data_IF_998621013362
#
_entry.id   IF_998621013362
#
_cell.length_a   1.000
_cell.length_b   1.000
_cell.length_c   1.000
_cell.angle_alpha   90.00
_cell.angle_beta   90.00
_cell.angle_gamma   90.00
#
_symmetry.space_group_name_H-M   'P 1'
#
loop_
_entity.id
_entity.type
_entity.pdbx_description
1 polymer ?
#
# COMPACT_ATOMS: atom_id res chain seq x y z
N UNK A 1 22.46 -9.27 19.46
CA UNK A 1 21.44 -8.48 18.71
C UNK A 1 20.26 -7.81 20.18
N UNK A 2 20.30 -6.27 19.97
CA UNK A 2 18.89 -6.24 20.47
C UNK A 2 17.21 -6.23 20.21
N UNK A 3 16.31 -6.43 20.88
CA UNK A 3 15.17 -7.64 20.56
C UNK A 3 14.18 -6.97 19.88
N UNK A 4 14.41 -5.34 19.56
CA UNK A 4 13.50 -4.84 18.49
C UNK A 4 13.59 -3.66 18.37
N UNK A 5 13.45 -2.84 16.88
CA UNK A 5 13.34 -2.02 16.65
C UNK A 5 11.98 -1.36 16.15
N UNK A 6 11.78 -0.24 16.06
CA UNK A 6 10.50 0.55 15.24
C UNK A 6 11.10 1.16 14.17
N UNK A 7 10.67 0.97 12.75
CA UNK A 7 11.31 1.50 11.62
C UNK A 7 9.82 2.40 10.92
N UNK A 8 10.32 3.54 10.41
CA UNK A 8 9.23 4.48 9.80
C UNK A 8 9.41 5.09 8.95
N UNK A 9 8.89 4.63 7.73
CA UNK A 9 8.88 5.28 6.21
C UNK A 9 8.49 6.83 6.29
N UNK A 10 9.52 7.47 6.10
CA UNK A 10 9.02 8.89 6.00
C UNK A 10 9.19 9.38 4.44
N UNK A 11 7.74 10.70 4.16
CA UNK A 11 8.54 11.33 3.25
C UNK A 11 6.85 12.77 3.29
N UNK A 12 7.72 13.98 3.95
CA UNK A 12 6.89 14.97 3.58
C UNK A 12 6.45 14.56 5.36
N UNK A 13 6.51 14.23 5.94
CA UNK A 13 5.69 13.87 7.39
C UNK A 13 6.05 14.50 8.97
N UNK A 14 6.07 15.87 8.96
CA UNK A 14 6.20 16.88 9.63
C UNK A 14 5.25 16.79 10.53
N UNK A 15 3.75 17.10 10.18
CA UNK A 15 2.90 16.98 10.58
C UNK A 15 2.49 15.52 11.80
N UNK A 16 2.93 14.80 11.03
CA UNK A 16 2.11 13.14 11.78
C UNK A 16 3.43 12.69 12.93
N UNK A 17 5.12 12.53 11.88
CA UNK A 17 5.77 12.32 12.98
C UNK A 17 6.15 12.74 14.21
N UNK A 18 6.14 13.83 14.86
CA UNK A 18 5.75 14.13 16.13
C UNK A 18 5.19 12.73 17.22
N UNK A 19 3.94 12.96 16.64
CA UNK A 19 2.97 11.95 17.44
C UNK A 19 3.48 10.23 17.39
N UNK A 20 3.39 9.88 16.05
CA UNK A 20 4.35 8.64 16.13
C UNK A 20 5.88 8.13 17.01
N UNK A 21 6.49 9.06 16.71
CA UNK A 21 7.84 8.89 17.62
C UNK A 21 7.44 9.32 19.26
N UNK A 22 6.16 9.97 19.62
CA UNK A 22 6.07 9.71 21.12
C UNK A 22 5.59 9.01 21.58
N UNK A 23 4.58 7.83 20.34
CA UNK A 23 4.19 6.87 20.67
C UNK A 23 4.45 5.75 21.28
N UNK A 24 6.37 5.66 20.46
CA UNK A 24 7.34 4.74 20.80
C UNK A 24 7.76 5.39 22.21
N UNK A 25 8.33 6.55 22.76
CA UNK A 25 8.45 7.09 24.07
C UNK A 25 9.91 6.39 23.87
N UNK A 26 11.07 6.61 23.60
CA UNK A 26 12.26 6.16 23.45
C UNK A 26 12.38 4.62 24.05
N UNK A 27 11.19 4.22 24.09
CA UNK A 27 11.52 2.82 24.59
C UNK A 27 11.92 1.39 23.99
N UNK A 28 12.40 2.09 22.58
CA UNK A 28 13.16 0.83 21.68
C UNK A 28 13.81 2.06 20.72
N UNK A 29 15.04 1.67 19.79
CA UNK A 29 15.60 1.98 18.98
C UNK A 29 14.59 2.59 17.83
N UNK A 30 14.37 3.94 17.01
CA UNK A 30 13.59 4.45 16.34
C UNK A 30 14.98 4.01 15.18
N UNK A 31 14.45 3.68 13.76
CA UNK A 31 15.19 3.95 12.47
C UNK A 31 13.74 4.83 11.79
N UNK A 32 14.63 5.73 10.98
CA UNK A 32 13.66 7.11 10.51
C UNK A 32 14.35 6.24 8.71
N UNK A 33 13.58 6.33 7.50
CA UNK A 33 14.34 5.91 6.34
C UNK A 33 13.20 6.98 5.75
N UNK A 34 13.87 7.82 4.98
CA UNK A 34 13.36 8.86 4.74
C UNK A 34 13.55 8.73 3.60
N UNK A 35 12.62 9.41 2.63
CA UNK A 35 12.56 9.76 0.86
C UNK A 35 12.86 10.68 -0.01
N UNK A 36 13.78 11.37 1.06
CA UNK A 36 14.61 13.15 0.60
C UNK A 36 13.29 14.09 0.85
N UNK A 37 12.66 14.15 2.46
CA UNK A 37 11.73 15.34 2.59
C UNK A 37 12.43 16.24 2.39
N UNK A 38 11.38 17.26 1.80
CA UNK A 38 11.85 18.77 2.16
C UNK A 38 11.36 19.82 2.97
N UNK A 39 10.44 19.17 3.70
CA UNK A 39 10.32 19.54 4.94
C UNK A 39 10.64 19.64 6.40
N UNK A 40 10.60 19.68 7.57
CA UNK A 40 11.47 19.21 8.98
C UNK A 40 11.16 17.80 9.51
N UNK A 41 10.57 16.86 8.35
CA UNK A 41 10.93 15.52 8.94
C UNK A 41 11.97 15.13 9.50
N UNK A 42 13.12 15.13 8.73
CA UNK A 42 14.39 14.75 8.97
C UNK A 42 14.81 15.18 10.62
N UNK A 43 14.59 16.55 10.51
CA UNK A 43 15.22 17.23 11.60
C UNK A 43 14.03 17.27 13.06
N UNK A 44 13.05 16.50 12.78
CA UNK A 44 12.38 16.23 14.21
C UNK A 44 12.73 14.50 14.21
N UNK A 45 12.88 13.60 13.27
CA UNK A 45 13.25 12.38 13.85
C UNK A 45 14.84 12.48 14.46
N UNK A 46 15.83 13.27 14.08
CA UNK A 46 16.82 13.37 14.88
C UNK A 46 16.80 14.02 16.27
N UNK A 47 16.14 14.99 16.06
CA UNK A 47 15.61 15.97 17.16
C UNK A 47 15.02 14.70 18.62
N UNK A 48 14.50 13.77 17.94
CA UNK A 48 13.85 12.84 18.74
C UNK A 48 14.76 11.78 19.37
N UNK A 49 15.80 11.44 18.86
CA UNK A 49 17.20 10.53 18.92
C UNK A 49 16.60 9.59 17.72
N UNK A 50 16.01 9.53 16.84
CA UNK A 50 15.74 8.26 15.97
C UNK A 50 17.20 8.40 14.92
N UNK A 51 17.63 7.35 14.48
CA UNK A 51 18.71 6.75 13.33
C UNK A 51 17.94 7.17 12.15
N UNK A 52 18.52 8.39 11.22
CA UNK A 52 17.76 8.97 9.71
C UNK A 52 18.83 8.55 8.83
N UNK A 53 18.30 7.38 8.18
CA UNK A 53 18.93 6.75 7.28
C UNK A 53 17.97 7.36 5.53
N UNK A 54 18.92 8.27 4.57
CA UNK A 54 18.30 8.89 3.18
C UNK A 54 18.30 7.49 2.38
N UNK A 55 17.40 7.13 1.75
CA UNK A 55 17.32 6.48 0.61
C UNK A 55 15.79 6.76 -0.44
N UNK A 56 16.43 6.84 -1.66
CA UNK A 56 15.83 7.50 -2.72
C UNK A 56 14.50 6.42 -2.38
N UNK A 57 13.49 7.20 -3.10
CA UNK A 57 12.12 6.07 -3.03
C UNK A 57 11.71 5.58 -4.54
N UNK A 58 12.03 4.24 -5.02
CA UNK A 58 11.91 3.71 -6.24
C UNK A 58 10.41 3.11 -6.14
N UNK A 59 10.18 2.42 -4.89
CA UNK A 59 8.97 1.90 -4.51
C UNK A 59 8.84 1.62 -2.95
N UNK A 60 7.32 1.62 -2.65
CA UNK A 60 7.49 0.97 -0.94
C UNK A 60 7.78 -0.52 -0.89
N UNK A 61 7.65 -0.97 -1.54
CA UNK A 61 8.49 -2.42 -1.06
C UNK A 61 10.10 -2.49 -1.36
N UNK A 62 10.59 -2.07 -2.19
CA UNK A 62 12.29 -1.74 -2.08
C UNK A 62 12.76 -0.87 -0.46
N UNK A 63 11.58 -0.08 -0.46
CA UNK A 63 11.90 1.22 0.95
C UNK A 63 11.63 -0.06 2.35
N UNK A 64 11.15 -0.46 2.06
CA UNK A 64 10.85 -1.51 3.74
C UNK A 64 12.03 -2.77 3.64
N UNK A 65 12.56 -3.67 1.85
CA UNK A 65 13.14 -4.29 1.87
C UNK A 65 14.83 -3.62 2.56
N UNK A 66 14.85 -2.42 1.87
CA UNK A 66 16.03 -1.61 2.05
C UNK A 66 15.99 -1.54 4.17
N UNK A 67 15.24 -1.30 4.84
CA UNK A 67 15.00 -1.31 5.93
C UNK A 67 14.80 -2.13 6.71
N UNK A 68 14.53 -3.56 6.02
CA UNK A 68 14.60 -4.81 6.25
C UNK A 68 16.38 -5.54 6.95
N UNK A 69 16.57 -4.74 5.55
CA UNK A 69 18.38 -4.84 5.47
C UNK A 69 19.19 -4.62 6.40
N UNK A 70 18.97 -2.94 6.79
CA UNK A 70 19.63 -2.24 7.95
C UNK A 70 19.41 -3.18 8.98
N UNK A 71 18.14 -3.68 9.36
CA UNK A 71 17.84 -4.12 10.85
C UNK A 71 18.13 -5.34 11.03
N UNK A 72 18.77 -5.90 9.79
CA UNK A 72 18.82 -7.41 10.23
C UNK A 72 19.72 -8.45 11.06
N UNK A 73 20.91 -7.26 10.72
CA UNK A 73 22.23 -7.87 11.70
C UNK A 73 22.56 -6.80 13.05
N UNK A 74 21.40 -6.20 13.28
CA UNK A 74 21.05 -5.26 14.86
C UNK A 74 20.01 -5.77 15.49
N UNK A 75 18.64 -6.45 14.78
CA UNK A 75 17.91 -6.22 15.54
C UNK A 75 17.20 -8.02 15.56
N UNK A 76 16.36 -7.97 16.56
CA UNK A 76 15.93 -9.64 16.13
C UNK A 76 14.53 -9.65 15.63
N UNK A 77 13.60 -8.35 16.10
CA UNK A 77 12.62 -7.77 15.64
C UNK A 77 12.69 -6.44 15.02
N UNK A 78 11.94 -5.93 14.31
CA UNK A 78 11.12 -4.95 13.33
C UNK A 78 9.63 -4.94 13.30
N UNK A 79 9.46 -3.27 13.90
CA UNK A 79 7.60 -3.44 14.14
C UNK A 79 7.87 -2.15 13.22
N UNK A 80 7.35 -1.99 11.67
CA UNK A 80 7.01 -0.99 11.03
C UNK A 80 5.74 -0.55 10.96
N UNK A 81 6.08 0.95 11.86
CA UNK A 81 4.90 2.10 12.20
C UNK A 81 5.06 3.22 10.95
N UNK A 82 3.72 2.96 10.51
CA UNK A 82 4.19 4.51 9.38
C UNK A 82 3.56 5.96 10.45
N UNK A 83 4.23 6.93 9.65
CA UNK A 83 4.97 8.35 10.29
C UNK A 83 3.18 8.84 10.84
N UNK A 84 1.82 8.14 10.28
CA UNK A 84 0.53 8.98 10.79
C UNK A 84 -0.49 7.93 11.57
N UNK A 85 0.74 6.71 12.06
CA UNK A 85 0.37 5.78 13.02
C UNK A 85 0.79 5.48 14.70
N UNK A 86 -0.04 5.26 15.49
CA UNK A 86 0.29 5.38 17.13
C UNK A 86 0.12 4.20 17.53
N UNK A 87 1.21 3.75 18.34
CA UNK A 87 0.94 2.48 19.56
C UNK A 87 0.53 3.20 20.93
N UNK A 88 -0.20 2.39 21.50
CA UNK A 88 -1.56 2.46 22.71
C UNK A 88 -0.21 1.39 23.71
N UNK A 89 -0.13 2.15 24.91
CA UNK A 89 0.45 1.10 25.54
C UNK A 89 -0.16 -0.47 25.97
N UNK A 90 -1.53 -0.79 25.76
CA UNK A 90 -1.99 -1.89 25.66
C UNK A 90 -1.35 -2.84 24.30
N UNK A 91 -1.08 -2.40 23.41
CA UNK A 91 -0.08 -2.64 21.95
C UNK A 91 0.90 -2.80 22.69
N UNK A 92 1.68 -2.01 23.37
CA UNK A 92 3.24 -2.22 23.28
C UNK A 92 3.23 -3.84 24.58
N UNK A 93 2.22 -4.06 25.33
CA UNK A 93 2.12 -5.25 26.09
C UNK A 93 2.11 -6.13 25.26
N UNK A 94 1.24 -6.18 24.12
CA UNK A 94 1.06 -7.67 23.41
C UNK A 94 2.19 -7.33 22.94
N UNK A 95 3.00 -6.70 22.24
CA UNK A 95 4.22 -6.55 21.54
C UNK A 95 5.17 -7.15 22.26
N UNK A 96 5.61 -6.65 23.48
CA UNK A 96 6.32 -7.36 24.23
C UNK A 96 5.77 -8.94 24.34
N UNK A 97 5.29 -9.55 25.04
CA UNK A 97 4.67 -10.76 24.47
C UNK A 97 4.95 -11.18 23.59
N UNK A 98 4.82 -10.94 22.42
CA UNK A 98 4.84 -11.58 21.53
C UNK A 98 6.40 -11.78 20.75
N UNK A 99 7.16 -10.39 20.83
CA UNK A 99 8.80 -11.06 20.93
C UNK A 99 9.57 -11.95 21.64
N UNK A 100 8.69 -11.89 22.66
CA UNK A 100 9.07 -13.08 24.29
C UNK A 100 8.72 -14.78 23.47
N UNK A 101 8.15 -14.89 22.29
CA UNK A 101 7.79 -16.37 21.89
C UNK A 101 8.33 -16.83 20.36
N UNK A 102 9.44 -17.79 21.37
CA UNK A 102 10.21 -18.28 20.34
C UNK A 102 9.49 -18.82 18.93
N UNK A 103 8.31 -19.49 19.29
CA UNK A 103 6.89 -19.95 18.17
C UNK A 103 6.87 -19.01 17.14
N UNK A 104 6.84 -17.60 17.50
CA UNK A 104 6.46 -16.42 16.76
C UNK A 104 7.55 -16.03 15.34
N UNK A 105 7.54 -15.32 13.88
CA UNK A 105 7.64 -15.16 12.81
C UNK A 105 7.44 -13.75 12.96
N UNK A 106 5.77 -13.36 13.38
CA UNK A 106 5.32 -12.17 12.76
C UNK A 106 4.08 -11.69 13.35
N UNK A 107 3.47 -11.24 13.67
CA UNK A 107 2.38 -10.47 14.38
C UNK A 107 1.70 -9.34 13.04
N UNK A 108 0.54 -9.72 12.90
CA UNK A 108 -0.72 -8.53 12.18
C UNK A 108 -1.57 -7.86 13.10
N UNK A 109 -1.72 -6.38 13.09
CA UNK A 109 -2.21 -5.92 13.91
C UNK A 109 -3.27 -5.27 12.76
N UNK A 110 -4.89 -5.18 13.79
CA UNK A 110 -5.80 -4.10 12.74
C UNK A 110 -5.51 -2.87 12.95
N UNK A 111 -5.94 -2.87 12.46
CA UNK A 111 -5.92 -0.93 12.40
C UNK A 111 -7.27 -0.02 12.78
N UNK A 112 -6.76 0.88 13.63
CA UNK A 112 -7.66 1.57 13.98
C UNK A 112 -8.15 3.02 13.37
N UNK A 113 -8.95 3.13 12.34
CA UNK A 113 -9.08 4.70 11.46
C UNK A 113 -9.44 5.51 12.06
N UNK A 114 -9.13 6.71 11.77
CA UNK A 114 -9.63 7.76 12.78
C UNK A 114 -9.70 9.25 11.25
N UNK A 115 -10.67 9.72 10.67
CA UNK A 115 -11.36 10.32 9.95
C UNK A 115 -11.89 11.84 10.74
N UNK A 116 -11.61 12.72 10.58
CA UNK A 116 -11.96 14.44 11.31
C UNK A 116 -12.06 14.06 12.34
N UNK A 117 -11.46 13.18 13.26
CA UNK A 117 -11.32 13.91 14.34
C UNK A 117 -12.27 12.48 15.18
N UNK A 118 -12.90 11.76 14.65
CA UNK A 118 -13.92 10.59 14.56
C UNK A 118 -13.33 9.25 14.25
N UNK A 119 -13.33 7.94 15.13
CA UNK A 119 -12.98 6.73 14.68
C UNK A 119 -14.29 6.09 14.17
N UNK A 120 -13.41 5.54 13.11
CA UNK A 120 -14.32 4.80 12.03
C UNK A 120 -14.42 2.92 12.61
N UNK A 121 -15.19 2.61 12.91
CA UNK A 121 -16.03 1.50 13.60
C UNK A 121 -16.62 0.58 12.46
N UNK A 122 -16.84 1.07 11.34
CA UNK A 122 -17.69 0.31 10.83
C UNK A 122 -17.33 0.50 9.23
N UNK A 123 -18.01 -0.13 8.14
CA UNK A 123 -17.46 -0.10 6.62
C UNK A 123 -16.33 -1.60 6.51
N UNK A 124 -15.91 -1.24 5.35
CA UNK A 124 -15.19 -2.26 5.03
C UNK A 124 -13.87 -1.92 5.43
N UNK A 125 -13.49 -0.56 5.82
CA UNK A 125 -11.97 -0.77 6.60
C UNK A 125 -11.68 -0.76 7.92
N UNK A 126 -12.82 -1.19 8.61
CA UNK A 126 -13.14 -1.11 10.50
C UNK A 126 -11.90 -2.82 10.42
N UNK A 127 -11.88 -3.70 9.88
CA UNK A 127 -10.85 -4.69 9.86
C UNK A 127 -9.93 -5.03 9.08
N UNK A 128 -9.14 -3.31 8.30
CA UNK A 128 -8.10 -3.99 7.97
C UNK A 128 -6.90 -4.19 8.65
N UNK A 129 -6.48 -4.99 8.58
CA UNK A 129 -5.06 -5.93 8.71
C UNK A 129 -3.87 -5.87 8.24
N UNK A 130 -2.50 -5.67 8.95
CA UNK A 130 -1.12 -5.08 8.17
C UNK A 130 -0.54 -6.26 9.15
N UNK A 131 0.73 -6.76 8.77
CA UNK A 131 1.87 -7.19 9.10
C UNK A 131 2.65 -6.11 9.16
N UNK A 132 2.96 -6.01 10.62
CA UNK A 132 3.67 -5.06 11.25
C UNK A 132 4.69 -5.21 11.89
N UNK A 133 4.77 -6.31 13.26
CA UNK A 133 5.72 -7.19 13.55
C UNK A 133 6.33 -8.41 12.74
N UNK A 134 7.20 -8.23 12.93
CA UNK A 134 8.56 -9.05 11.92
C UNK A 134 9.46 -9.27 12.06
N UNK A 135 10.29 -10.52 12.40
CA UNK A 135 12.06 -10.95 12.30
C UNK A 135 12.20 -10.35 10.55
N UNK A 136 13.17 -9.40 10.54
CA UNK A 136 13.87 -8.68 9.30
C UNK A 136 14.33 -9.79 8.57
N UNK A 137 15.21 -10.86 9.03
CA UNK A 137 15.90 -11.85 8.59
C UNK A 137 14.57 -12.85 7.56
N UNK A 138 13.47 -12.87 8.32
CA UNK A 138 12.77 -14.13 7.66
C UNK A 138 11.54 -13.39 6.27
N UNK A 139 11.61 -12.26 6.99
CA UNK A 139 10.60 -11.16 5.89
C UNK A 139 11.16 -10.78 4.57
N UNK A 140 10.49 -10.74 3.60
CA UNK A 140 10.54 -10.02 2.40
C UNK A 140 9.60 -9.21 1.18
N UNK A 141 9.57 -8.56 1.28
CA UNK A 141 8.64 -7.29 0.86
C UNK A 141 8.23 -7.52 -0.55
N UNK A 142 6.83 -7.46 -1.42
CA UNK A 142 7.09 -8.02 -3.03
C UNK A 142 5.96 -7.09 -3.16
N UNK A 143 6.26 -7.09 -4.09
CA UNK A 143 4.92 -5.70 -5.51
C UNK A 143 5.43 -4.64 -4.96
N UNK A 144 5.43 -3.46 -6.16
CA UNK A 144 5.66 -2.18 -5.57
C UNK A 144 4.46 -0.74 -5.28
N UNK A 145 3.17 -2.17 -5.35
CA UNK A 145 2.11 -1.29 -4.64
C UNK A 145 1.20 -2.23 -4.03
N UNK A 146 0.73 -2.09 -2.78
CA UNK A 146 -0.01 -2.85 -1.74
C UNK A 146 1.01 -3.89 -1.44
N UNK A 147 2.13 -3.60 -1.09
CA UNK A 147 3.27 -4.41 -0.54
C UNK A 147 2.82 -5.25 0.65
N UNK A 148 3.56 -6.69 0.03
CA UNK A 148 3.24 -7.93 0.90
C UNK A 148 4.51 -8.36 1.42
N UNK A 149 4.27 -8.93 2.58
CA UNK A 149 5.41 -10.00 2.97
C UNK A 149 4.57 -11.77 2.71
N UNK A 150 5.77 -12.07 2.28
CA UNK A 150 5.66 -13.20 1.43
C UNK A 150 5.41 -14.19 3.11
N UNK A 151 4.16 -13.62 3.61
CA UNK A 151 4.21 -14.97 5.01
C UNK A 151 3.79 -16.55 5.25
N UNK A 152 4.13 -17.37 4.31
CA UNK A 152 3.74 -18.34 3.85
C UNK A 152 4.59 -19.32 4.67
N UNK A 153 5.70 -19.22 4.63
CA UNK A 153 6.53 -20.25 5.89
C UNK A 153 6.71 -18.98 7.14
N UNK A 154 6.21 -18.05 7.46
CA UNK A 154 6.47 -17.66 8.74
C UNK A 154 4.85 -17.68 9.51
N UNK A 155 5.35 -18.29 11.07
CA UNK A 155 4.30 -18.56 11.75
C UNK A 155 3.88 -17.05 12.45
N UNK A 156 2.49 -16.60 12.21
CA UNK A 156 2.09 -15.54 12.50
C UNK A 156 1.05 -15.17 13.64
N UNK A 157 0.98 -14.44 14.39
CA UNK A 157 -0.84 -14.46 14.80
C UNK A 157 -1.32 -12.98 14.83
N UNK A 158 -2.75 -12.79 14.69
CA UNK A 158 -3.24 -11.23 14.50
C UNK A 158 -2.59 -10.92 16.75
N UNK A 159 -2.70 -9.76 16.71
CA UNK A 159 -2.89 -9.15 17.89
C UNK A 159 -4.05 -8.57 17.84
N UNK A 160 -4.48 -8.66 19.09
CA UNK A 160 -6.22 -8.33 19.80
C UNK A 160 -6.31 -6.43 19.76
N UNK A 161 -5.18 -5.83 20.28
CA UNK A 161 -5.03 -4.41 20.47
C UNK A 161 -4.88 -3.73 18.62
N UNK A 162 -5.46 -2.65 18.46
CA UNK A 162 -5.59 -2.14 17.15
C UNK A 162 -4.49 -0.81 17.52
N UNK A 163 -4.04 -0.51 16.41
CA UNK A 163 -3.00 0.26 15.60
C UNK A 163 -3.75 1.48 15.51
N UNK A 164 -3.15 2.43 16.07
CA UNK A 164 -4.18 3.75 15.71
C UNK A 164 -3.27 4.59 14.50
N UNK A 165 -4.32 4.68 13.77
CA UNK A 165 -4.08 5.51 12.28
C UNK A 165 -4.60 6.76 11.84
N UNK A 166 -4.01 7.97 12.59
CA UNK A 166 -5.03 9.20 12.39
C UNK A 166 -3.92 10.19 11.51
N UNK A 167 -4.15 10.19 10.44
CA UNK A 167 -3.11 11.25 9.32
C UNK A 167 -3.47 12.63 9.93
N UNK A 168 -2.92 13.53 10.15
CA UNK A 168 -2.75 14.89 10.63
C UNK A 168 -2.85 15.98 9.40
N UNK A 169 -2.38 15.28 8.29
CA UNK A 169 -2.67 15.88 7.00
C UNK A 169 -3.48 16.49 6.75
N UNK A 170 -3.94 18.12 5.84
CA UNK A 170 -4.92 18.55 5.11
C UNK A 170 -5.52 17.22 3.92
N UNK A 171 -6.87 17.43 4.05
CA UNK A 171 -7.36 16.04 3.59
C UNK A 171 -6.86 16.42 1.20
N UNK A 172 -6.53 17.56 1.32
CA UNK A 172 -5.78 17.69 -0.35
C UNK A 172 -4.78 16.65 -0.46
N UNK A 173 -3.81 16.54 0.85
CA UNK A 173 -2.38 15.90 0.56
C UNK A 173 -3.18 14.87 0.44
N UNK A 174 -4.27 13.99 0.90
CA UNK A 174 -4.58 12.73 0.91
C UNK A 174 -5.04 12.00 -0.57
N UNK A 175 -5.80 13.22 -1.56
CA UNK A 175 -6.06 13.23 -2.53
C UNK A 175 -5.16 12.97 -3.33
N UNK A 176 -3.64 13.94 -3.19
CA UNK A 176 -2.87 13.72 -3.96
C UNK A 176 -1.73 12.37 -4.12
N UNK A 177 -1.69 12.08 -2.45
CA UNK A 177 -1.13 10.22 -2.35
C UNK A 177 -1.92 9.89 -3.11
N UNK A 178 -3.29 9.44 -2.70
CA UNK A 178 -3.92 8.64 -3.47
C UNK A 178 -3.97 8.77 -4.84
N UNK A 179 -4.24 9.54 -5.63
CA UNK A 179 -4.00 10.13 -7.29
C UNK A 179 -2.95 9.03 -7.73
N UNK A 180 -1.07 9.43 -6.77
CA UNK A 180 -0.30 9.07 -6.95
C UNK A 180 -0.36 7.12 -6.66
N UNK A 181 -0.54 6.60 -5.77
CA UNK A 181 -1.26 5.16 -5.83
C UNK A 181 -2.01 4.81 -6.84
N UNK A 182 -3.48 5.39 -7.25
CA UNK A 182 -3.97 5.05 -8.23
C UNK A 182 -3.22 4.96 -9.97
N UNK A 183 -2.40 5.84 -9.96
CA UNK A 183 -1.47 5.45 -11.61
C UNK A 183 -0.70 4.46 -11.25
N UNK A 184 0.41 3.49 -9.96
CA UNK A 184 0.81 2.74 -9.94
C UNK A 184 -0.09 1.76 -10.16
N UNK A 185 -1.50 1.75 -9.63
CA UNK A 185 -2.63 0.52 -9.60
C UNK A 185 -3.06 0.11 -10.71
N UNK A 186 -3.45 2.00 -11.88
CA UNK A 186 -3.44 1.37 -13.41
C UNK A 186 -2.10 0.64 -14.33
N UNK A 187 -1.21 1.30 -13.94
CA UNK A 187 0.07 0.51 -14.47
C UNK A 187 -0.01 -0.86 -14.27
N UNK A 188 0.11 -0.81 -12.91
CA UNK A 188 0.03 -2.72 -12.47
C UNK A 188 -1.46 -3.45 -13.16
N UNK A 189 -2.10 -2.65 -13.20
CA UNK A 189 -3.28 -3.32 -13.80
C UNK A 189 -3.21 -3.67 -15.55
N UNK A 190 -2.53 -2.82 -16.32
CA UNK A 190 -2.53 -3.09 -17.60
C UNK A 190 -1.17 -3.91 -17.72
N UNK A 191 -0.26 -3.87 -17.30
CA UNK A 191 1.07 -4.93 -17.46
C UNK A 191 0.26 -6.11 -16.73
N UNK A 192 -0.35 -6.20 -16.09
CA UNK A 192 -0.89 -7.91 -15.54
C UNK A 192 -1.41 -8.20 -16.77
N UNK A 193 -2.63 -7.43 -17.44
CA UNK A 193 -3.44 -7.68 -18.31
C UNK A 193 -2.67 -8.64 -19.12
N UNK A 194 -1.75 -8.45 -19.80
CA UNK A 194 -0.47 -8.96 -20.90
C UNK A 194 0.16 -10.07 -20.20
N UNK A 195 -0.47 -10.48 -18.73
CA UNK A 195 0.47 -11.70 -18.39
C UNK A 195 -0.53 -12.39 -17.15
N UNK A 196 -1.75 -12.33 -17.46
CA UNK A 196 -2.61 -13.14 -16.65
C UNK A 196 -2.74 -14.78 -17.57
N UNK A 197 -2.25 -15.30 -17.00
CA UNK A 197 -2.30 -16.70 -17.24
C UNK A 197 -2.83 -17.26 -15.67
N UNK A 198 -3.77 -18.41 -15.57
CA UNK A 198 -4.66 -19.26 -14.35
C UNK A 198 -3.30 -20.37 -14.28
N UNK A 199 -2.26 -20.17 -14.65
CA UNK A 199 -1.36 -21.58 -14.41
C UNK A 199 -0.97 -21.40 -12.75
N UNK A 200 -1.12 -22.70 -12.31
CA UNK A 200 -1.32 -23.08 -11.11
C UNK A 200 -2.09 -22.60 -9.88
N UNK A 201 -3.28 -21.96 -10.32
CA UNK A 201 -4.36 -21.54 -9.68
C UNK A 201 -5.29 -22.86 -8.85
N UNK A 202 -4.96 -22.99 -7.65
CA UNK A 202 -5.47 -23.61 -6.68
C UNK A 202 -6.27 -23.08 -5.35
N UNK A 203 -7.40 -23.08 -5.99
CA UNK A 203 -9.07 -22.40 -5.10
C UNK A 203 -8.87 -22.85 -3.54
N UNK A 204 -8.24 -23.84 -3.46
CA UNK A 204 -8.57 -24.82 -1.46
C UNK A 204 -7.48 -23.54 -0.68
N UNK A 205 -6.36 -23.06 -1.76
CA UNK A 205 -5.32 -22.06 -0.81
C UNK A 205 -5.67 -21.07 -0.56
N UNK A 206 -5.17 -20.19 0.39
CA UNK A 206 -5.69 -19.10 0.35
C UNK A 206 -5.06 -18.30 -0.53
N UNK A 207 -3.54 -18.44 -0.81
CA UNK A 207 -3.20 -17.53 -1.98
C UNK A 207 -4.29 -17.74 -3.37
N UNK A 208 -4.41 -19.27 -3.51
CA UNK A 208 -5.49 -19.10 -4.80
C UNK A 208 -7.05 -18.47 -5.06
N UNK A 209 -7.41 -18.49 -3.82
CA UNK A 209 -8.29 -18.00 -3.26
C UNK A 209 -8.35 -15.92 -3.63
N UNK A 210 -7.67 -15.65 -3.01
CA UNK A 210 -7.04 -14.40 -3.37
C UNK A 210 -6.59 -14.38 -4.96
N UNK A 211 -5.93 -15.18 -5.75
CA UNK A 211 -6.01 -15.07 -7.01
C UNK A 211 -7.32 -15.16 -7.89
N UNK A 212 -8.00 -16.26 -7.20
CA UNK A 212 -9.45 -16.18 -8.07
C UNK A 212 -10.22 -14.65 -7.65
N UNK A 213 -10.34 -14.49 -6.53
CA UNK A 213 -11.04 -12.81 -6.31
C UNK A 213 -10.83 -12.03 -7.34
N UNK A 214 -9.09 -11.70 -7.03
CA UNK A 214 -8.71 -10.87 -8.41
C UNK A 214 -9.03 -11.04 -9.75
N UNK A 215 -8.63 -12.13 -10.26
CA UNK A 215 -9.26 -12.37 -11.51
C UNK A 215 -10.94 -11.97 -11.60
N UNK A 216 -11.54 -12.55 -10.94
CA UNK A 216 -13.32 -11.60 -10.52
C UNK A 216 -13.08 -10.67 -10.61
N UNK A 217 -12.51 -10.11 -10.17
CA UNK A 217 -12.35 -8.61 -9.97
C UNK A 217 -12.50 -7.81 -10.82
N UNK A 218 -11.20 -8.09 -11.90
CA UNK A 218 -10.57 -7.59 -12.84
C UNK A 218 -11.36 -7.49 -14.10
N UNK A 219 -12.55 -9.18 -14.10
CA UNK A 219 -13.58 -9.25 -15.31
C UNK A 219 -14.98 -8.51 -14.73
N UNK A 220 -14.86 -7.31 -14.04
CA UNK A 220 -16.15 -6.44 -13.65
C UNK A 220 -16.05 -5.37 -13.94
N UNK A 221 -17.14 -4.86 -15.54
CA UNK A 221 -16.86 -3.83 -16.30
C UNK A 221 -16.02 -2.66 -15.31
N UNK A 222 -15.21 -1.90 -15.84
CA UNK A 222 -14.69 -0.23 -15.51
C UNK A 222 -16.10 0.07 -15.40
N UNK A 223 -15.73 0.93 -14.42
CA UNK A 223 -17.22 1.92 -13.48
C UNK A 223 -17.84 1.46 -12.74
N UNK A 224 -18.52 -0.46 -13.02
CA UNK A 224 -19.46 -0.93 -12.10
C UNK A 224 -18.73 -1.34 -10.53
N UNK A 225 -17.06 -2.02 -10.69
CA UNK A 225 -16.27 -1.53 -9.52
C UNK A 225 -16.68 -0.97 -8.30
N UNK A 226 -16.40 -0.03 -8.73
CA UNK A 226 -16.38 1.50 -7.45
C UNK A 226 -17.56 1.84 -7.41
N UNK A 227 -18.89 1.27 -8.16
CA UNK A 227 -19.79 1.47 -6.80
C UNK A 227 -20.24 0.46 -6.28
N UNK A 228 -19.71 -1.03 -6.94
CA UNK A 228 -19.80 -2.29 -6.06
C UNK A 228 -19.52 -1.93 -4.52
N UNK A 229 -17.82 -1.73 -4.63
CA UNK A 229 -16.92 -1.10 -3.45
C UNK A 229 -18.04 -0.26 -2.56
N UNK A 230 -18.49 0.98 -3.22
CA UNK A 230 -19.33 1.99 -2.33
C UNK A 230 -20.43 1.24 -1.66
N UNK A 231 -21.23 0.38 -2.30
CA UNK A 231 -22.57 -0.19 -1.87
C UNK A 231 -22.04 -1.39 -0.69
N UNK A 232 -21.24 -2.31 -1.20
CA UNK A 232 -20.35 -2.81 0.05
C UNK A 232 -20.06 -2.05 1.48
N UNK A 233 -19.53 -1.20 1.02
CA UNK A 233 -19.19 -0.20 2.60
C UNK A 233 -20.45 -0.15 3.14
N UNK A 234 -21.53 0.78 2.24
CA UNK A 234 -22.31 0.92 3.34
C UNK A 234 -22.93 -0.18 3.43
N UNK A 235 -23.43 -1.09 2.87
CA UNK A 235 -23.83 -2.08 3.32
C UNK A 235 -23.38 -2.94 4.83
N UNK A 236 -21.89 -2.79 4.59
CA UNK A 236 -21.33 -2.78 5.94
C UNK A 236 -21.34 -1.97 6.96
N UNK A 237 -22.02 -1.00 6.97
CA UNK A 237 -22.20 0.19 7.75
C UNK A 237 -21.53 1.53 8.32
N UNK A 238 -20.97 2.06 6.92
CA UNK A 238 -20.78 3.23 6.66
C UNK A 238 -21.24 4.34 7.34
N UNK A 239 -22.33 4.55 7.09
CA UNK A 239 -23.32 5.25 7.48
C UNK A 239 -23.30 5.32 8.88
N UNK A 240 -23.40 4.54 9.54
CA UNK A 240 -23.22 4.25 11.37
C UNK A 240 -22.23 5.55 12.32
N UNK A 241 -21.14 5.31 11.05
CA UNK A 241 -20.22 6.86 11.59
C UNK A 241 -20.65 7.94 10.98
N UNK A 242 -21.60 8.23 10.82
CA UNK A 242 -22.04 9.68 10.52
C UNK A 242 -20.99 10.10 9.09
N UNK A 243 -21.08 11.44 9.17
CA UNK A 243 -20.55 12.11 8.10
C UNK A 243 -18.98 11.50 7.82
N UNK A 244 -18.26 11.43 8.74
CA UNK A 244 -17.16 11.10 8.21
C UNK A 244 -17.08 10.01 7.69
N UNK A 245 -17.60 8.83 8.18
CA UNK A 245 -17.95 7.35 7.92
C UNK A 245 -18.09 7.48 6.26
N UNK A 246 -19.36 8.09 6.16
CA UNK A 246 -20.07 8.36 4.62
C UNK A 246 -18.76 9.14 3.93
N UNK A 247 -18.01 10.19 4.32
CA UNK A 247 -17.47 10.91 3.12
C UNK A 247 -15.78 9.23 3.38
N UNK A 248 -15.73 8.97 4.24
CA UNK A 248 -14.23 8.18 3.76
C UNK A 248 -14.87 6.75 2.92
N UNK A 249 -15.89 6.35 3.20
CA UNK A 249 -16.42 5.44 2.14
C UNK A 249 -17.10 6.03 0.77
N UNK A 250 -17.15 7.41 0.62
CA UNK A 250 -16.90 7.85 -0.63
C UNK A 250 -15.63 7.98 -1.13
N UNK A 251 -14.78 8.61 -0.60
CA UNK A 251 -13.41 8.69 -0.96
C UNK A 251 -12.20 7.44 -1.14
N UNK A 252 -12.56 6.24 -0.20
CA UNK A 252 -11.72 5.06 -0.63
C UNK A 252 -12.63 3.82 -1.14
N UNK A 253 -14.29 3.82 -1.25
CA UNK A 253 -14.53 2.62 -1.73
C UNK A 253 -15.59 3.29 -3.27
N UNK A 254 -15.41 4.43 -3.52
CA UNK A 254 -15.72 5.55 -4.75
C UNK A 254 -15.21 5.69 -5.52
N UNK A 255 -14.33 7.41 -5.10
CA UNK A 255 -13.80 7.94 -5.84
C UNK A 255 -12.25 7.40 -6.05
N UNK A 256 -11.66 6.50 -5.43
CA UNK A 256 -9.95 6.09 -5.68
C UNK A 256 -10.31 5.09 -6.70
N UNK A 257 -11.34 4.39 -6.45
CA UNK A 257 -11.12 2.80 -7.56
C UNK A 257 -11.40 3.78 -8.52
N UNK A 258 -12.74 4.77 -8.48
CA UNK A 258 -13.42 5.53 -9.59
C UNK A 258 -12.07 6.11 -10.81
N UNK A 259 -10.99 6.23 -10.30
CA UNK A 259 -9.60 7.13 -10.45
C UNK A 259 -8.97 6.04 -11.17
N UNK A 260 -9.11 5.18 -10.60
CA UNK A 260 -7.82 3.59 -11.40
C UNK A 260 -8.45 3.57 -12.53
N UNK A 261 -10.37 3.22 -12.92
CA UNK A 261 -10.95 2.96 -13.69
C UNK A 261 -10.57 3.76 -15.13
N UNK A 262 -10.78 5.10 -14.47
CA UNK A 262 -10.59 6.08 -16.09
C UNK A 262 -9.18 6.24 -16.43
N UNK A 263 -8.28 6.32 -15.25
CA UNK A 263 -6.77 5.93 -15.84
C UNK A 263 -6.53 4.65 -16.82
N UNK A 264 -7.19 3.50 -16.27
CA UNK A 264 -7.19 2.40 -17.39
C UNK A 264 -7.72 2.65 -18.40
N UNK A 265 -8.97 3.25 -18.86
CA UNK A 265 -9.76 3.33 -19.57
C UNK A 265 -8.74 4.70 -21.05
N UNK A 266 -8.81 5.63 -20.19
CA UNK A 266 -7.52 6.44 -21.04
C UNK A 266 -6.40 6.00 -21.67
N UNK A 267 -5.97 5.00 -20.95
CA UNK A 267 -4.68 4.56 -21.70
C UNK A 267 -5.20 3.55 -22.84
N UNK A 268 -6.19 2.48 -22.60
CA UNK A 268 -7.02 1.45 -23.34
C UNK A 268 -7.19 2.43 -24.74
N UNK A 269 -7.78 3.31 -24.76
CA UNK A 269 -8.39 4.28 -25.63
C UNK A 269 -7.28 5.05 -26.16
N UNK A 270 -5.55 5.38 -25.90
CA UNK A 270 -4.92 5.72 -26.39
C UNK A 270 -4.42 4.94 -27.42
N UNK A 271 -3.59 3.28 -26.33
CA UNK A 271 -3.41 2.20 -27.23
C UNK A 271 -4.21 2.26 -28.64
N UNK A 272 -5.32 1.97 -28.83
CA UNK A 272 -6.31 1.88 -29.61
C UNK A 272 -6.32 2.61 -30.53
N UNK A 273 -6.37 4.46 -30.41
CA UNK A 273 -6.26 4.83 -31.59
C UNK A 273 -4.74 4.90 -31.97
N UNK A 274 -3.98 4.63 -31.55
CA UNK A 274 -2.16 4.90 -32.02
C UNK A 274 -2.82 3.52 -32.86
N UNK A 275 -2.70 2.31 -32.66
CA UNK A 275 -2.88 1.16 -33.39
C UNK A 275 -3.42 1.49 -34.97
N UNK A 276 -5.05 2.27 -34.68
CA UNK A 276 -5.66 2.67 -35.56
C UNK A 276 -4.77 3.77 -36.61
N UNK A 277 -3.85 4.46 -36.01
CA UNK A 277 -3.05 5.36 -37.03
C UNK A 277 -1.95 4.60 -37.66
N UNK A 278 -1.72 3.04 -37.11
CA UNK A 278 -0.27 2.59 -37.54
C UNK A 278 -0.49 1.56 -38.57
N UNK A 279 -2.18 1.38 -38.56
CA UNK A 279 -2.80 0.48 -39.66
C UNK A 279 -2.76 1.40 -40.87
N UNK A 280 -3.77 2.47 -40.70
CA UNK A 280 -3.69 3.74 -41.86
C UNK A 280 -2.39 3.64 -42.49
N UNK A 281 -0.92 4.05 -41.58
CA UNK A 281 -0.24 4.10 -42.00
C UNK A 281 0.30 3.34 -43.43
N UNK A 282 0.50 2.06 -42.69
CA UNK A 282 0.56 0.32 -43.34
C UNK A 282 -0.15 0.29 -44.60
N UNK A 283 -1.36 0.65 -44.38
CA UNK A 283 -2.18 0.87 -45.77
C UNK A 283 -2.15 1.37 -46.59
N UNK A 284 -1.19 2.87 -46.33
CA UNK A 284 -1.24 3.67 -47.64
C UNK A 284 0.19 3.32 -48.17
N UNK A 285 1.23 2.78 -47.17
CA UNK A 285 3.02 2.45 -47.88
C UNK A 285 2.37 1.36 -48.76
N UNK A 286 1.83 0.16 -48.12
CA UNK A 286 1.20 -0.75 -49.72
C UNK A 286 0.47 -0.25 -50.53
N UNK A 287 -0.47 0.86 -50.78
CA UNK A 287 -1.17 1.64 -51.70
C UNK A 287 -0.36 2.02 -52.69
N UNK A 288 1.36 2.45 -52.66
CA UNK A 288 2.06 2.87 -53.20
C UNK A 288 2.27 2.42 -54.82
N UNK A 289 1.74 3.03 -55.89
CA UNK A 289 1.93 2.21 -56.90
C UNK A 289 3.57 2.05 -57.26
N UNK A 290 4.00 0.39 -57.63
CA UNK A 290 5.26 0.00 -58.01
C UNK A 290 5.62 1.02 -59.51
N UNK A 291 6.57 1.95 -59.46
CA UNK A 291 7.10 2.91 -60.31
C UNK A 291 7.49 1.94 -61.32
N UNK A 292 6.98 1.26 -62.34
CA UNK A 292 7.47 0.49 -63.43
C UNK A 292 8.75 1.57 -63.96
N UNK A 293 9.93 1.05 -63.43
CA UNK A 293 11.29 1.67 -64.30
C UNK A 293 11.32 0.35 -65.90
N UNK A 294 10.67 1.22 -66.36
CA UNK A 294 11.03 1.10 -68.25
C UNK A 294 12.39 1.81 -68.52
N UNK A 295 13.34 0.98 -68.16
CA UNK A 295 14.73 1.38 -68.68
C UNK A 295 14.76 1.41 -70.52
N UNK A 296 15.19 2.35 -71.38
CA UNK A 296 15.03 2.09 -72.59
C UNK A 296 16.43 2.34 -72.65
#
# INVERSE_FOLDING_TARGET
MEPLAVVILTLDEELNLPKALASVGGRVPVLVVDSGSSDRTQAIAAAAGAEVVEHPFVDYASQRNFALELAAERFEWVFFLDADEELSPALWAELDAAIADPALDGAYVRLELWMLGKRLTHGEYSDAMVLRLMRPRLARFRRSSNERVDDRDMRVKILDTRLIHRDAKPIVEWFKKHLGYAQREAKHYLDAEGAASLDGFNIRTRAGRRVGLWWAYNRIPLFVRPLLFHGRALAKGAWRDGLPGLLYAGMHALWYPMVIDLLIYEAKREAKREAKREAKQEGRRGAAPEVDGEVA
#
